data_IF_987763206159
#
_entry.id   IF_987763206159
#
_cell.length_a   1.000
_cell.length_b   1.000
_cell.length_c   1.000
_cell.angle_alpha   90.00
_cell.angle_beta   90.00
_cell.angle_gamma   90.00
#
_symmetry.space_group_name_H-M   'P 1'
#
loop_
_entity.id
_entity.type
_entity.pdbx_description
1 polymer ?
#
# COMPACT_ATOMS: atom_id res chain seq x y z
N UNK A 1 12.69 27.19 -6.37
CA UNK A 1 14.29 26.66 -6.05
C UNK A 1 14.21 24.77 -5.85
N UNK A 2 13.55 23.90 -6.87
CA UNK A 2 13.96 22.60 -6.27
C UNK A 2 15.16 22.45 -6.09
N UNK A 3 15.36 21.86 -4.62
CA UNK A 3 16.78 21.38 -4.42
C UNK A 3 16.91 20.03 -5.11
N UNK A 4 17.54 19.99 -6.45
CA UNK A 4 18.01 18.81 -6.95
C UNK A 4 18.68 17.34 -5.89
N UNK A 5 18.20 16.80 -5.56
CA UNK A 5 18.82 15.57 -4.96
C UNK A 5 20.23 15.38 -6.51
N UNK A 6 21.46 15.61 -5.61
CA UNK A 6 22.49 15.52 -5.98
C UNK A 6 22.49 14.22 -6.44
N UNK A 7 22.26 13.11 -7.66
CA UNK A 7 22.85 11.88 -7.91
C UNK A 7 24.36 11.99 -8.38
N UNK A 8 25.35 11.57 -7.48
CA UNK A 8 26.46 11.41 -7.26
C UNK A 8 26.78 10.14 -9.15
N UNK A 9 26.98 11.21 -9.99
CA UNK A 9 27.70 10.00 -10.89
C UNK A 9 28.52 9.23 -11.11
N UNK A 10 28.91 8.31 -11.27
CA UNK A 10 29.91 7.44 -11.34
C UNK A 10 29.95 6.93 -13.07
N UNK A 11 30.51 7.39 -13.19
CA UNK A 11 31.11 7.19 -15.10
C UNK A 11 32.24 6.21 -14.96
N UNK A 12 31.98 4.91 -15.69
CA UNK A 12 32.73 3.91 -15.85
C UNK A 12 31.81 3.32 -17.36
N UNK A 13 32.66 3.47 -18.23
CA UNK A 13 32.19 3.25 -19.29
C UNK A 13 32.09 1.94 -20.02
N UNK A 14 31.17 1.01 -19.80
CA UNK A 14 31.07 -0.07 -20.68
C UNK A 14 30.94 -0.51 -21.70
N UNK A 15 31.71 -0.55 -23.04
CA UNK A 15 30.98 -0.70 -24.28
C UNK A 15 30.02 -1.74 -24.35
N UNK A 16 29.16 -1.01 -25.53
CA UNK A 16 28.05 -2.31 -26.33
C UNK A 16 28.69 -2.81 -27.23
N UNK A 17 28.10 -4.06 -27.19
CA UNK A 17 28.41 -4.82 -28.28
C UNK A 17 26.88 -5.33 -28.36
N UNK A 18 26.75 -4.85 -30.02
CA UNK A 18 25.47 -5.23 -30.46
C UNK A 18 25.54 -6.80 -31.14
N UNK A 19 24.82 -7.62 -30.38
CA UNK A 19 24.39 -8.61 -31.76
C UNK A 19 22.87 -8.95 -32.01
N UNK A 20 22.63 -8.86 -33.39
CA UNK A 20 21.33 -8.98 -33.74
C UNK A 20 21.26 -10.35 -34.00
N UNK A 21 19.97 -10.70 -33.80
CA UNK A 21 19.13 -11.80 -33.67
C UNK A 21 17.81 -11.79 -33.97
N UNK A 22 17.21 -12.79 -34.86
CA UNK A 22 16.27 -11.86 -36.11
C UNK A 22 15.59 -13.28 -35.56
N UNK A 23 14.28 -12.61 -35.21
CA UNK A 23 12.61 -13.20 -35.36
C UNK A 23 12.59 -14.90 -35.82
N UNK A 24 11.39 -15.14 -34.52
CA UNK A 24 9.80 -16.00 -35.45
C UNK A 24 8.66 -15.67 -34.31
N UNK A 25 7.93 -15.12 -35.05
CA UNK A 25 6.43 -15.45 -33.90
C UNK A 25 6.24 -16.76 -34.59
N UNK A 26 5.04 -17.44 -33.52
CA UNK A 26 3.98 -18.09 -33.53
C UNK A 26 3.17 -17.70 -31.94
N UNK A 27 1.85 -17.27 -33.01
CA UNK A 27 0.73 -16.94 -32.27
C UNK A 27 -0.30 -18.38 -32.41
N UNK A 28 -0.87 -18.54 -31.16
CA UNK A 28 -1.95 -19.49 -30.81
C UNK A 28 -2.88 -19.23 -29.82
N UNK A 29 -3.97 -18.20 -29.94
CA UNK A 29 -5.19 -17.65 -29.10
C UNK A 29 -5.92 -19.05 -28.76
N UNK A 30 -6.71 -19.32 -27.57
CA UNK A 30 -7.42 -19.85 -27.44
C UNK A 30 -8.72 -19.74 -26.15
N UNK A 31 -9.32 -19.17 -26.47
CA UNK A 31 -10.72 -18.01 -25.68
C UNK A 31 -11.64 -19.45 -25.56
N UNK A 32 -11.39 -19.12 -23.99
CA UNK A 32 -12.71 -20.35 -23.38
C UNK A 32 -13.70 -19.02 -22.53
N UNK A 33 -14.88 -19.19 -23.15
CA UNK A 33 -16.26 -18.29 -22.95
C UNK A 33 -16.68 -18.92 -21.19
N UNK A 34 -16.74 -18.11 -19.65
CA UNK A 34 -16.75 -18.95 -19.03
C UNK A 34 -18.82 -18.47 -18.99
N UNK A 35 -19.34 -19.22 -18.81
CA UNK A 35 -20.68 -19.19 -18.45
C UNK A 35 -21.09 -18.87 -17.23
N UNK A 36 -21.80 -17.60 -16.85
CA UNK A 36 -22.17 -17.02 -15.42
C UNK A 36 -23.37 -17.93 -15.40
N UNK A 37 -23.50 -18.08 -14.22
CA UNK A 37 -24.67 -19.61 -13.59
C UNK A 37 -25.15 -18.21 -12.89
N UNK A 38 -26.42 -18.31 -12.47
CA UNK A 38 -27.42 -16.92 -11.84
C UNK A 38 -27.50 -17.85 -10.55
N UNK A 39 -26.91 -17.35 -9.29
CA UNK A 39 -27.84 -17.35 -7.87
C UNK A 39 -28.81 -17.02 -7.58
N UNK A 40 -29.92 -17.77 -7.17
CA UNK A 40 -31.23 -17.44 -6.85
C UNK A 40 -30.89 -16.55 -5.53
N UNK A 41 -31.55 -15.66 -5.38
CA UNK A 41 -31.36 -14.65 -3.85
C UNK A 41 -32.86 -15.13 -3.06
N UNK A 42 -32.43 -15.62 -1.94
CA UNK A 42 -33.78 -15.39 -0.92
C UNK A 42 -33.43 -14.31 0.18
N UNK A 43 -34.69 -13.25 0.32
CA UNK A 43 -34.23 -12.38 0.92
C UNK A 43 -34.26 -12.19 2.83
N UNK A 44 -33.15 -11.52 3.49
CA UNK A 44 -33.49 -11.20 4.86
C UNK A 44 -33.16 -9.83 4.97
N UNK A 45 -34.28 -9.29 5.41
CA UNK A 45 -34.18 -7.77 6.02
C UNK A 45 -33.03 -6.93 6.47
N UNK A 46 -33.52 -5.89 5.32
CA UNK A 46 -32.80 -4.53 5.33
C UNK A 46 -32.93 -3.77 6.37
N UNK A 47 -32.05 -3.29 7.48
CA UNK A 47 -32.56 -2.15 8.13
C UNK A 47 -32.23 -0.82 7.30
N UNK A 48 -33.35 -0.15 7.45
CA UNK A 48 -33.32 1.15 6.56
C UNK A 48 -32.80 2.07 7.40
N UNK A 49 -31.64 2.89 6.79
CA UNK A 49 -31.43 4.68 7.60
C UNK A 49 -32.64 5.34 6.72
N UNK A 50 -33.11 5.93 7.34
CA UNK A 50 -33.67 7.05 7.31
C UNK A 50 -32.63 8.57 7.04
N UNK A 51 -32.69 9.46 5.81
CA UNK A 51 -32.29 10.44 5.12
C UNK A 51 -32.96 11.67 6.50
N UNK A 52 -32.25 12.42 7.13
CA UNK A 52 -32.86 14.06 7.31
C UNK A 52 -32.57 15.06 6.18
N UNK A 53 -34.04 14.88 6.32
CA UNK A 53 -34.76 16.71 5.74
C UNK A 53 -33.52 17.17 5.46
N UNK A 54 -33.14 18.17 3.84
CA UNK A 54 -33.67 19.53 3.59
C UNK A 54 -33.88 20.79 4.15
N UNK A 55 -33.29 21.22 4.40
CA UNK A 55 -34.30 22.67 4.73
C UNK A 55 -33.33 23.61 3.79
N UNK A 56 -34.15 24.95 2.99
CA UNK A 56 -33.57 25.59 1.93
C UNK A 56 -33.61 26.91 2.93
N UNK A 57 -32.56 28.17 2.56
CA UNK A 57 -32.35 29.24 2.91
C UNK A 57 -31.43 30.04 1.51
N UNK A 58 -31.98 30.83 0.97
CA UNK A 58 -32.07 32.04 -0.17
C UNK A 58 -31.04 32.64 0.08
N UNK A 59 -29.83 33.27 -1.17
CA UNK A 59 -28.60 33.49 -1.23
C UNK A 59 -28.13 34.88 -0.55
N UNK A 60 -26.93 35.08 -0.83
CA UNK A 60 -26.05 36.34 -0.63
C UNK A 60 -24.61 36.12 -0.32
N UNK A 61 -24.55 36.77 -1.27
CA UNK A 61 -23.05 37.77 -1.52
C UNK A 61 -22.02 36.78 -1.92
N UNK A 62 -21.21 36.71 -3.13
CA UNK A 62 -19.50 35.90 -2.67
C UNK A 62 -18.37 37.38 -2.63
N UNK A 63 -17.83 37.11 -2.09
CA UNK A 63 -16.02 37.87 -1.95
C UNK A 63 -15.84 37.04 -2.71
N UNK A 64 -14.84 37.73 -3.16
CA UNK A 64 -13.52 37.54 -4.10
C UNK A 64 -12.77 36.15 -3.69
N UNK A 65 -11.71 35.34 -5.06
CA UNK A 65 -11.17 34.26 -4.36
C UNK A 65 -10.13 34.58 -3.92
N UNK A 66 -9.63 34.58 -2.71
CA UNK A 66 -8.33 34.31 -2.07
C UNK A 66 -7.59 33.21 -2.51
N UNK A 67 -6.16 33.93 -2.46
CA UNK A 67 -5.01 32.84 -2.81
C UNK A 67 -5.20 31.48 -2.62
N UNK A 68 -4.12 30.68 -3.15
CA UNK A 68 -4.33 29.09 -2.61
C UNK A 68 -3.47 29.19 -1.68
N UNK A 69 -4.75 29.00 -0.35
CA UNK A 69 -4.49 27.86 1.10
C UNK A 69 -3.43 26.66 0.82
N UNK A 70 -2.19 26.81 0.93
CA UNK A 70 -1.24 26.10 1.34
C UNK A 70 -2.06 24.75 2.04
N UNK A 71 -2.68 23.94 1.93
CA UNK A 71 -3.25 22.76 2.63
C UNK A 71 -2.05 22.04 4.03
N UNK A 72 -1.73 23.02 4.69
CA UNK A 72 -1.04 22.27 5.87
C UNK A 72 -1.15 20.99 6.47
N UNK A 73 -0.47 19.84 5.43
CA UNK A 73 -0.72 18.61 5.52
C UNK A 73 -0.36 18.08 7.86
N UNK A 74 -0.77 19.02 8.79
CA UNK A 74 -0.47 18.31 9.86
C UNK A 74 -1.07 16.76 10.29
N UNK A 75 -0.03 16.23 9.67
CA UNK A 75 0.09 15.12 10.42
C UNK A 75 1.62 14.77 10.96
N UNK A 76 1.86 15.42 12.12
CA UNK A 76 3.01 14.70 12.83
C UNK A 76 3.26 13.16 12.58
N UNK A 77 4.12 12.82 12.03
CA UNK A 77 4.46 11.53 11.58
C UNK A 77 5.34 11.34 13.12
N UNK A 78 6.02 9.58 13.39
CA UNK A 78 6.94 9.83 14.61
C UNK A 78 8.21 9.62 13.68
N UNK A 79 8.71 11.01 14.06
CA UNK A 79 10.27 11.63 13.44
C UNK A 79 11.02 10.97 14.38
N UNK A 80 11.59 10.11 14.25
CA UNK A 80 12.67 9.82 15.31
C UNK A 80 13.53 10.57 15.87
N UNK A 81 14.01 10.52 16.95
CA UNK A 81 15.37 11.58 17.62
C UNK A 81 16.81 10.83 16.74
N UNK A 82 17.32 10.77 15.84
CA UNK A 82 18.56 10.54 15.17
C UNK A 82 19.75 11.36 16.31
N UNK A 83 20.53 10.70 17.20
CA UNK A 83 21.61 10.66 17.74
C UNK A 83 23.30 10.70 17.24
N UNK A 84 23.14 10.15 15.92
CA UNK A 84 24.95 10.36 15.34
C UNK A 84 24.60 10.27 13.91
N UNK A 85 25.50 10.46 13.71
CA UNK A 85 25.69 10.66 11.90
C UNK A 85 25.71 8.99 11.58
N UNK A 86 25.25 8.59 10.27
CA UNK A 86 25.66 7.70 9.88
C UNK A 86 26.52 7.14 9.13
N UNK A 87 27.11 8.50 8.53
CA UNK A 87 28.05 8.94 7.83
C UNK A 87 29.46 8.88 8.55
N UNK A 88 29.39 9.25 9.82
CA UNK A 88 30.97 9.47 10.11
C UNK A 88 31.16 9.46 11.60
N UNK A 89 29.81 8.98 12.64
CA UNK A 89 29.42 8.32 13.58
C UNK A 89 29.59 10.21 14.47
N UNK A 90 29.67 11.09 14.21
CA UNK A 90 29.90 12.33 14.51
C UNK A 90 27.97 12.43 15.38
N UNK A 91 27.87 13.74 16.53
CA UNK A 91 26.53 14.00 16.99
C UNK A 91 25.94 15.05 15.97
N UNK A 92 24.67 15.04 15.96
CA UNK A 92 23.66 15.52 15.24
C UNK A 92 23.04 16.60 16.26
N UNK A 93 23.07 17.77 15.73
CA UNK A 93 21.50 18.83 16.66
C UNK A 93 20.28 18.92 15.66
N UNK A 94 19.24 18.97 16.13
CA UNK A 94 18.15 19.22 15.22
C UNK A 94 17.83 20.12 15.28
N UNK A 95 17.46 21.06 13.92
CA UNK A 95 17.31 22.28 13.52
C UNK A 95 15.89 22.20 12.38
N UNK A 96 15.59 23.43 12.14
CA UNK A 96 15.37 23.56 10.91
C UNK A 96 16.09 24.43 9.70
N UNK A 97 16.41 23.64 8.56
CA UNK A 97 17.81 24.78 7.91
C UNK A 97 17.10 25.86 7.13
N UNK A 98 17.68 26.88 6.52
CA UNK A 98 17.66 27.82 5.72
C UNK A 98 16.51 27.19 4.75
N UNK A 99 15.59 27.64 4.41
CA UNK A 99 14.08 27.64 3.60
C UNK A 99 13.71 26.31 3.94
N UNK A 100 13.94 25.79 4.58
CA UNK A 100 12.82 24.16 5.03
C UNK A 100 11.72 24.46 6.09
N UNK A 101 10.86 23.61 6.39
CA UNK A 101 9.46 23.91 7.08
C UNK A 101 9.82 22.83 8.46
N UNK A 102 10.49 21.46 8.14
CA UNK A 102 10.78 20.55 8.50
C UNK A 102 12.28 20.68 9.83
N UNK A 103 11.67 20.09 11.37
CA UNK A 103 13.19 19.71 11.85
C UNK A 103 13.97 18.50 11.36
N UNK A 104 15.21 19.03 11.24
CA UNK A 104 16.47 17.80 10.24
C UNK A 104 17.46 17.36 11.41
N UNK A 105 17.90 16.25 11.46
CA UNK A 105 19.21 15.79 12.57
C UNK A 105 19.82 15.91 11.11
N UNK A 106 21.11 17.09 11.69
CA UNK A 106 22.27 17.61 10.77
C UNK A 106 23.33 17.40 11.62
N UNK A 107 24.48 16.73 11.28
CA UNK A 107 25.41 16.30 11.79
C UNK A 107 26.76 17.27 11.74
N UNK A 108 26.72 17.52 13.44
CA UNK A 108 27.87 18.89 13.97
C UNK A 108 29.21 18.70 13.24
N UNK A 109 29.55 17.36 12.80
CA UNK A 109 31.04 17.34 12.50
C UNK A 109 31.19 17.60 10.78
N UNK A 110 30.20 16.64 10.25
CA UNK A 110 30.43 16.93 8.75
C UNK A 110 29.29 17.33 8.11
N UNK A 111 28.41 18.28 8.63
CA UNK A 111 27.02 18.89 8.61
C UNK A 111 26.19 18.51 7.38
N UNK A 112 26.35 16.77 6.97
CA UNK A 112 24.97 16.26 6.86
C UNK A 112 24.38 16.56 7.15
N UNK A 113 23.21 16.20 6.55
CA UNK A 113 21.68 16.34 7.00
C UNK A 113 21.27 14.25 7.34
N UNK A 114 20.64 14.28 8.03
CA UNK A 114 19.87 12.39 7.96
C UNK A 114 18.24 12.50 7.58
N UNK A 115 18.10 12.51 6.57
CA UNK A 115 16.69 12.18 6.49
C UNK A 115 15.94 10.81 6.58
N UNK A 116 14.73 11.23 6.88
CA UNK A 116 13.84 10.25 7.69
C UNK A 116 12.87 10.15 6.34
N UNK A 117 12.74 9.09 5.54
CA UNK A 117 12.01 8.89 4.92
C UNK A 117 11.02 7.92 4.36
N UNK A 118 9.65 7.85 4.68
CA UNK A 118 8.64 6.76 4.52
C UNK A 118 9.51 5.41 3.69
N UNK A 119 8.36 4.52 4.29
CA UNK A 119 9.26 3.15 4.01
C UNK A 119 8.22 2.87 2.48
N UNK A 120 8.02 2.24 1.85
CA UNK A 120 7.54 1.72 0.66
C UNK A 120 7.34 -0.36 1.45
N UNK A 121 5.52 -0.57 1.22
CA UNK A 121 5.60 -1.61 1.50
C UNK A 121 4.90 -2.55 0.18
N UNK A 122 5.09 -3.29 -0.09
CA UNK A 122 5.22 -3.84 -1.27
C UNK A 122 4.27 -5.31 -0.97
N UNK A 123 3.08 -5.69 -1.84
CA UNK A 123 2.28 -7.11 -0.95
C UNK A 123 1.08 -6.91 -2.60
N UNK A 124 0.83 -8.63 -2.21
CA UNK A 124 0.23 -9.02 -3.59
C UNK A 124 -1.63 -9.21 -2.83
N UNK A 125 -2.92 -8.59 -3.34
CA UNK A 125 -3.93 -9.49 -2.97
C UNK A 125 -3.84 -10.61 -4.10
N UNK A 126 -4.10 -11.87 -3.29
CA UNK A 126 -3.69 -12.94 -4.37
C UNK A 126 -5.19 -13.53 -4.90
N UNK A 127 -5.53 -13.71 -5.97
CA UNK A 127 -6.81 -14.53 -6.45
C UNK A 127 -6.65 -15.39 -6.45
N UNK A 128 -7.30 -16.78 -6.15
CA UNK A 128 -8.12 -17.81 -7.26
C UNK A 128 -9.49 -18.26 -6.53
N UNK A 129 -10.23 -18.23 -8.28
CA UNK A 129 -11.53 -18.32 -8.32
C UNK A 129 -12.16 -17.51 -7.33
N UNK A 130 -13.15 -17.60 -6.78
CA UNK A 130 -13.74 -17.03 -5.22
C UNK A 130 -13.00 -16.74 -4.02
N UNK A 131 -11.77 -16.81 -4.44
CA UNK A 131 -10.85 -16.67 -2.96
C UNK A 131 -9.57 -16.12 -2.59
N UNK A 132 -9.52 -15.47 -2.23
CA UNK A 132 -8.34 -15.04 -1.82
C UNK A 132 -7.23 -15.70 -0.59
N UNK A 133 -5.97 -15.56 -0.96
CA UNK A 133 -4.85 -16.23 -0.34
C UNK A 133 -4.49 -15.41 1.02
N UNK A 134 -4.07 -15.36 2.03
CA UNK A 134 -4.06 -14.95 3.67
C UNK A 134 -2.91 -15.60 4.57
N UNK A 135 -1.57 -15.14 4.65
CA UNK A 135 -1.27 -15.91 5.54
C UNK A 135 -1.10 -15.27 6.94
N UNK A 136 -1.00 -16.21 8.00
CA UNK A 136 -0.84 -16.30 9.68
C UNK A 136 0.34 -15.79 9.92
N UNK A 137 0.74 -14.60 10.43
CA UNK A 137 2.29 -14.23 10.99
C UNK A 137 2.45 -14.76 12.32
N UNK A 138 4.34 -15.69 11.84
CA UNK A 138 4.83 -16.05 13.02
C UNK A 138 5.78 -14.76 13.62
N UNK A 139 5.88 -13.96 13.29
CA UNK A 139 6.56 -12.58 13.54
C UNK A 139 5.87 -11.55 14.22
N UNK A 140 6.39 -10.62 15.38
CA UNK A 140 5.93 -9.59 15.80
C UNK A 140 5.90 -8.41 15.11
N UNK A 141 5.05 -6.80 15.13
CA UNK A 141 3.45 -6.91 15.25
C UNK A 141 2.83 -7.97 14.97
N UNK A 142 1.73 -8.48 16.07
CA UNK A 142 0.49 -8.69 15.26
C UNK A 142 0.61 -10.09 15.22
N UNK A 143 1.26 -11.02 16.09
CA UNK A 143 1.31 -12.62 15.68
C UNK A 143 0.18 -13.55 15.97
N UNK A 144 0.22 -14.09 15.22
CA UNK A 144 -0.99 -15.12 15.02
C UNK A 144 -2.59 -14.18 14.71
N UNK A 145 -2.46 -13.47 13.59
CA UNK A 145 -3.09 -12.53 13.08
C UNK A 145 -3.29 -12.89 11.18
N UNK A 146 -3.98 -12.69 10.57
CA UNK A 146 -3.77 -12.88 9.51
C UNK A 146 -3.44 -11.54 8.53
N UNK A 147 -2.96 -11.61 7.23
CA UNK A 147 -2.41 -10.38 6.28
C UNK A 147 -2.57 -11.14 4.94
N UNK A 148 -2.13 -9.94 3.71
CA UNK A 148 -1.84 -10.14 2.96
C UNK A 148 0.07 -10.64 2.95
N UNK A 149 0.33 -11.23 1.92
CA UNK A 149 1.93 -11.14 1.65
C UNK A 149 2.35 -10.00 1.55
N UNK A 150 3.26 -9.31 2.20
CA UNK A 150 3.91 -7.89 2.31
C UNK A 150 4.77 -7.85 2.82
N UNK A 151 5.96 -6.89 2.46
CA UNK A 151 6.77 -6.19 3.12
C UNK A 151 7.64 -5.46 2.44
N UNK A 152 8.78 -4.69 2.74
CA UNK A 152 9.56 -3.95 2.74
C UNK A 152 10.05 -4.09 1.25
N UNK A 153 9.80 -2.92 0.27
CA UNK A 153 10.86 -2.82 -0.86
C UNK A 153 12.09 -2.34 -1.07
N UNK A 154 12.69 -3.57 -1.53
CA UNK A 154 14.67 -3.04 -1.48
C UNK A 154 14.89 -2.88 -2.42
N UNK A 155 16.17 -2.62 -2.62
CA UNK A 155 17.09 -1.37 -3.34
C UNK A 155 17.26 -2.38 -4.98
N UNK A 156 16.53 -1.98 -5.76
CA UNK A 156 17.42 -2.98 -7.13
C UNK A 156 15.91 -3.67 -7.48
N UNK A 157 14.87 -3.67 -6.87
CA UNK A 157 13.65 -4.16 -7.35
C UNK A 157 12.82 -3.70 -7.58
N UNK A 158 11.69 -3.73 -8.80
CA UNK A 158 10.65 -3.00 -8.92
C UNK A 158 9.96 -3.35 -8.31
N UNK A 159 8.47 -2.42 -7.81
CA UNK A 159 7.38 -2.52 -6.65
C UNK A 159 6.73 -4.05 -7.04
N UNK A 160 6.66 -4.63 -8.01
CA UNK A 160 5.97 -5.82 -8.81
C UNK A 160 6.95 -6.97 -8.17
N UNK A 161 8.23 -6.46 -8.54
CA UNK A 161 8.77 -7.63 -7.86
C UNK A 161 9.11 -8.42 -6.30
N UNK A 162 9.17 -7.15 -6.12
CA UNK A 162 9.00 -6.73 -4.76
C UNK A 162 7.85 -7.73 -4.18
N UNK A 163 6.55 -7.33 -4.53
CA UNK A 163 5.23 -8.03 -4.12
C UNK A 163 5.23 -9.61 -4.28
N UNK A 164 5.95 -9.67 -5.53
CA UNK A 164 6.04 -11.27 -6.11
C UNK A 164 6.69 -11.88 -5.01
N UNK A 165 7.81 -11.61 -5.06
CA UNK A 165 9.13 -11.53 -3.73
C UNK A 165 8.81 -12.37 -2.01
N UNK A 166 7.99 -11.18 -1.73
CA UNK A 166 6.83 -11.46 -0.49
C UNK A 166 6.14 -12.23 -0.74
N UNK A 167 5.34 -12.34 -1.60
CA UNK A 167 4.43 -13.52 -1.83
C UNK A 167 5.23 -15.10 -1.86
N UNK A 168 6.52 -14.99 -2.52
CA UNK A 168 7.17 -16.26 -2.50
C UNK A 168 7.64 -16.89 -1.20
N UNK A 169 8.06 -15.52 -0.56
CA UNK A 169 9.04 -15.68 0.93
C UNK A 169 8.32 -15.87 2.10
N UNK A 170 6.68 -15.11 2.19
CA UNK A 170 5.69 -15.69 3.27
C UNK A 170 4.19 -16.80 2.73
N UNK A 171 4.47 -17.18 1.34
CA UNK A 171 3.39 -18.57 1.41
C UNK A 171 4.15 -19.34 0.23
N UNK A 172 5.04 -19.30 -0.20
CA UNK A 172 5.73 -19.94 -1.02
C UNK A 172 4.89 -19.73 -2.13
N UNK A 173 3.79 -19.14 -2.86
CA UNK A 173 3.10 -18.81 -3.56
C UNK A 173 3.80 -18.26 -4.77
N UNK A 174 3.64 -19.16 -6.39
CA UNK A 174 4.06 -18.03 -7.55
C UNK A 174 2.69 -17.81 -7.94
N UNK A 175 2.65 -16.04 -8.52
CA UNK A 175 1.88 -15.76 -8.51
C UNK A 175 2.30 -15.06 -9.80
N UNK A 176 0.91 -14.31 -10.72
CA UNK A 176 0.88 -13.81 -12.40
C UNK A 176 0.75 -12.54 -11.77
N UNK A 177 0.78 -11.33 -11.75
CA UNK A 177 0.37 -9.69 -11.11
C UNK A 177 -0.06 -9.14 -12.50
N UNK A 178 -1.45 -8.74 -12.10
CA UNK A 178 -2.04 -8.38 -13.30
C UNK A 178 -2.51 -7.44 -13.03
N UNK A 179 -2.97 -6.29 -11.88
CA UNK A 179 -2.55 -5.19 -11.47
C UNK A 179 -2.11 -3.96 -10.77
N UNK A 180 -2.04 -2.89 -10.53
CA UNK A 180 -1.91 -2.38 -9.07
C UNK A 180 -3.27 -2.25 -9.03
N UNK A 181 -3.26 -2.35 -7.43
CA UNK A 181 -4.79 -2.47 -6.86
C UNK A 181 -5.26 -1.07 -5.57
N UNK A 182 -4.00 -1.32 -5.21
CA UNK A 182 -4.55 -0.14 -3.93
C UNK A 182 -2.74 0.54 -3.48
N UNK A 183 -2.82 1.67 -3.48
CA UNK A 183 -1.90 2.32 -3.00
C UNK A 183 -2.23 3.30 -1.36
N UNK A 184 -1.96 2.90 -0.44
CA UNK A 184 -2.81 3.34 0.88
C UNK A 184 -1.13 3.58 1.67
N UNK A 185 -1.56 5.36 2.17
CA UNK A 185 -0.44 5.89 2.66
C UNK A 185 -0.95 5.90 4.48
N UNK A 186 0.09 5.78 5.15
CA UNK A 186 -0.32 5.39 6.20
C UNK A 186 1.16 6.67 6.95
N UNK A 187 0.41 8.41 6.88
CA UNK A 187 1.59 9.18 7.39
C UNK A 187 1.93 9.33 9.05
N UNK A 188 1.22 9.08 9.52
CA UNK A 188 1.84 8.42 10.98
C UNK A 188 2.43 7.50 11.45
N UNK A 189 3.10 6.59 11.05
CA UNK A 189 4.08 5.49 10.74
C UNK A 189 4.92 6.25 9.43
N UNK A 190 5.02 6.78 9.05
CA UNK A 190 6.00 6.70 7.75
C UNK A 190 5.46 5.78 6.73
N UNK A 191 4.91 5.35 6.21
CA UNK A 191 5.02 4.21 5.16
C UNK A 191 3.63 4.31 4.26
N UNK A 192 4.34 3.72 2.91
CA UNK A 192 2.86 3.97 1.93
C UNK A 192 3.07 2.31 1.65
N UNK A 193 1.58 1.83 1.26
CA UNK A 193 1.59 0.35 0.86
C UNK A 193 1.04 0.31 -0.43
N UNK A 194 1.85 -0.19 -1.40
CA UNK A 194 1.69 -0.70 -2.85
C UNK A 194 1.06 -2.22 -2.70
N UNK A 195 -0.49 -2.53 -2.93
CA UNK A 195 -0.51 -3.61 -3.06
C UNK A 195 -1.11 -4.05 -4.38
N UNK A 196 -0.44 -4.99 -5.26
CA UNK A 196 -1.00 -5.44 -6.18
C UNK A 196 -2.04 -6.46 -6.37
N UNK A 197 -3.24 -6.73 -7.43
CA UNK A 197 -4.14 -7.99 -7.82
C UNK A 197 -3.08 -8.78 -8.50
N UNK A 198 -3.39 -9.81 -7.72
CA UNK A 198 -2.46 -11.19 -8.42
C UNK A 198 -3.15 -12.71 -8.37
N UNK A 199 -2.96 -13.33 -9.84
CA UNK A 199 -3.19 -14.23 -9.85
C UNK A 199 -2.75 -15.66 -9.29
N UNK A 200 -3.25 -16.45 -8.56
CA UNK A 200 -2.65 -17.89 -8.15
C UNK A 200 -2.22 -18.66 -9.23
N UNK A 201 -1.15 -18.97 -9.79
CA UNK A 201 -0.66 -19.82 -10.39
C UNK A 201 -0.88 -21.50 -10.46
N UNK A 202 -1.11 -21.57 -9.56
CA UNK A 202 -1.46 -23.12 -8.62
C UNK A 202 -1.73 -23.12 -7.84
N UNK A 203 -1.93 -24.44 -7.13
CA UNK A 203 -2.07 -24.41 -5.63
C UNK A 203 -1.31 -25.49 -4.87
N UNK A 204 0.01 -25.39 -5.11
CA UNK A 204 1.22 -25.19 -4.67
C UNK A 204 1.57 -24.06 -3.70
N UNK A 205 1.27 -24.30 -2.85
CA UNK A 205 1.78 -22.66 -2.10
C UNK A 205 2.21 -23.75 -0.12
N UNK A 206 2.66 -22.70 0.14
CA UNK A 206 3.60 -23.09 2.23
C UNK A 206 3.46 -22.27 2.86
N UNK A 207 3.20 -22.09 4.38
CA UNK A 207 4.19 -20.99 5.21
C UNK A 207 5.29 -21.07 5.18
N UNK A 208 5.86 -19.74 4.54
CA UNK A 208 7.61 -19.54 5.08
C UNK A 208 7.49 -19.32 6.06
N UNK A 209 9.09 -18.90 6.52
CA UNK A 209 9.50 -18.57 7.78
C UNK A 209 8.63 -17.95 8.95
N UNK A 210 8.30 -16.85 8.43
CA UNK A 210 7.37 -15.64 8.76
C UNK A 210 5.68 -16.17 8.77
N UNK A 211 5.74 -16.97 8.50
CA UNK A 211 3.70 -17.29 8.73
C UNK A 211 3.92 -18.81 9.43
N UNK A 212 2.94 -19.12 9.99
CA UNK A 212 2.55 -19.77 10.58
C UNK A 212 1.63 -20.50 10.15
N UNK A 213 1.07 -20.26 8.74
CA UNK A 213 -0.05 -20.91 8.22
C UNK A 213 -0.88 -19.63 6.58
N UNK A 214 -0.46 -20.66 5.85
CA UNK A 214 -0.89 -19.67 4.62
C UNK A 214 -2.27 -20.68 4.43
N UNK A 215 -3.11 -19.95 3.83
CA UNK A 215 -5.02 -20.02 3.51
C UNK A 215 -5.26 -19.52 2.70
N UNK A 216 -6.33 -20.24 1.58
CA UNK A 216 -7.51 -19.81 0.76
C UNK A 216 -9.02 -19.57 1.51
N UNK A 217 -8.77 -18.37 1.17
CA UNK A 217 -10.68 -18.14 1.93
C UNK A 217 -11.78 -17.72 1.21
N UNK A 218 -12.69 -18.36 1.15
CA UNK A 218 -13.72 -17.58 0.68
C UNK A 218 -14.46 -16.49 1.15
N UNK A 219 -14.97 -15.57 -0.26
CA UNK A 219 -14.67 -14.12 0.13
C UNK A 219 -15.92 -13.96 1.23
N UNK A 220 -16.68 -14.49 1.56
CA UNK A 220 -17.22 -14.63 2.45
C UNK A 220 -16.93 -14.90 4.25
N UNK A 221 -16.19 -15.76 3.80
CA UNK A 221 -15.35 -16.15 4.87
C UNK A 221 -13.83 -15.47 5.94
N UNK A 222 -13.28 -14.88 5.13
CA UNK A 222 -12.44 -13.47 5.19
C UNK A 222 -12.72 -13.62 6.94
N UNK A 223 -11.48 -13.39 7.39
CA UNK A 223 -11.74 -13.27 9.33
C UNK A 223 -11.01 -11.77 9.45
N UNK A 224 -11.95 -10.88 9.23
CA UNK A 224 -11.88 -9.70 8.78
C UNK A 224 -11.45 -9.18 10.58
N UNK A 225 -12.63 -10.28 11.66
CA UNK A 225 -11.85 -9.30 12.84
C UNK A 225 -10.25 -9.92 13.24
N UNK A 226 -9.91 -10.91 12.58
CA UNK A 226 -8.39 -11.06 12.96
C UNK A 226 -7.20 -11.20 11.91
N UNK A 227 -7.39 -9.84 11.54
CA UNK A 227 -6.99 -9.22 10.51
C UNK A 227 -5.57 -8.35 11.40
N UNK A 228 -4.27 -8.62 10.81
CA UNK A 228 -3.15 -8.25 11.54
C UNK A 228 -3.25 -6.16 11.26
N UNK A 229 -3.24 -6.03 9.78
CA UNK A 229 -3.10 -4.19 9.70
C UNK A 229 -4.60 -3.82 9.19
N UNK A 230 -4.60 -2.45 9.02
CA UNK A 230 -5.69 -1.79 8.35
C UNK A 230 -5.68 -1.47 7.11
N UNK A 231 -4.25 -1.52 6.29
CA UNK A 231 -4.16 -1.54 5.17
C UNK A 231 -4.63 -2.61 4.40
N UNK A 232 -4.64 -3.92 5.25
CA UNK A 232 -5.00 -4.85 4.51
C UNK A 232 -6.49 -5.08 4.82
N UNK A 233 -6.91 -4.66 6.01
CA UNK A 233 -8.87 -4.54 5.91
C UNK A 233 -9.43 -3.55 4.60
N UNK A 234 -8.22 -2.79 4.61
CA UNK A 234 -9.18 -1.28 3.46
C UNK A 234 -9.20 -1.92 2.21
N UNK A 235 -7.68 -2.55 2.01
CA UNK A 235 -7.62 -3.51 0.66
C UNK A 235 -8.93 -4.63 0.16
N UNK A 236 -9.16 -5.60 1.12
CA UNK A 236 -10.15 -6.53 1.64
C UNK A 236 -11.53 -5.93 1.05
N UNK A 237 -11.95 -5.41 1.94
CA UNK A 237 -13.04 -4.29 2.07
C UNK A 237 -13.42 -3.51 0.33
N UNK A 238 -12.41 -2.77 -0.60
CA UNK A 238 -12.13 -2.19 -1.59
C UNK A 238 -12.23 -2.92 -2.50
N UNK A 239 -12.28 -4.56 -2.30
CA UNK A 239 -12.23 -5.56 -3.27
C UNK A 239 -13.31 -6.02 -3.41
N UNK A 240 -14.29 -6.28 -2.09
CA UNK A 240 -15.58 -6.84 -1.90
C UNK A 240 -16.36 -5.80 -2.49
N UNK A 241 -16.24 -4.75 -2.26
CA UNK A 241 -16.89 -3.54 -3.57
C UNK A 241 -16.85 -3.46 -4.87
N UNK A 242 -15.29 -3.37 -5.30
CA UNK A 242 -15.87 -3.50 -6.69
C UNK A 242 -16.22 -4.39 -7.55
N UNK A 243 -16.12 -5.77 -6.95
CA UNK A 243 -16.66 -6.90 -6.68
C UNK A 243 -18.29 -7.42 -7.16
N UNK A 244 -18.90 -5.84 -6.06
CA UNK A 244 -20.18 -5.82 -5.39
C UNK A 244 -20.82 -4.82 -7.20
N UNK A 245 -19.87 -4.19 -7.13
CA UNK A 245 -20.12 -3.12 -8.84
C UNK A 245 -19.48 -3.69 -10.14
N UNK A 246 -19.15 -5.47 -10.08
CA UNK A 246 -18.39 -5.87 -11.49
C UNK A 246 -17.48 -4.86 -12.20
N UNK A 247 -16.59 -4.03 -11.27
CA UNK A 247 -15.57 -2.83 -11.64
C UNK A 247 -14.40 -3.03 -11.16
N UNK A 248 -13.37 -3.68 -11.34
CA UNK A 248 -11.95 -3.18 -10.64
C UNK A 248 -11.63 -2.40 -10.82
N UNK A 249 -11.08 -1.40 -10.10
CA UNK A 249 -10.23 -0.05 -10.36
C UNK A 249 -9.07 0.17 -9.47
N UNK A 250 -8.38 0.77 -9.77
CA UNK A 250 -7.27 1.37 -8.65
C UNK A 250 -7.90 2.35 -7.73
N UNK A 251 -7.36 1.84 -6.72
CA UNK A 251 -7.80 3.01 -5.11
C UNK A 251 -6.89 3.66 -4.58
N UNK A 252 -6.52 4.74 -4.37
CA UNK A 252 -5.80 5.22 -3.26
C UNK A 252 -6.61 6.16 -2.65
N UNK A 253 -5.57 6.45 -1.14
CA UNK A 253 -6.28 6.68 -0.09
C UNK A 253 -5.01 7.03 1.12
N UNK A 254 -5.75 7.84 2.09
CA UNK A 254 -4.60 7.74 3.03
C UNK A 254 -5.60 7.62 4.52
N UNK A 255 -4.99 6.27 4.85
CA UNK A 255 -4.83 5.89 6.44
C UNK A 255 -4.95 6.73 7.67
N UNK A 256 -5.81 7.77 7.87
CA UNK A 256 -5.03 8.50 9.12
C UNK A 256 -5.43 7.59 10.40
N UNK A 257 -4.29 7.24 10.85
CA UNK A 257 -4.39 6.64 12.37
C UNK A 257 -5.04 7.44 13.56
N UNK A 258 -5.86 7.02 14.42
CA UNK A 258 -6.09 7.68 15.69
C UNK A 258 -5.19 8.09 16.51
N UNK A 259 -4.89 9.40 16.74
CA UNK A 259 -3.64 9.54 17.76
C UNK A 259 -3.63 8.79 19.25
N UNK A 260 -2.85 7.77 19.43
CA UNK A 260 -2.68 7.04 20.66
C UNK A 260 -2.96 5.70 20.26
N UNK A 261 -3.83 5.54 19.08
CA UNK A 261 -3.95 4.01 18.65
C UNK A 261 -2.57 3.37 18.34
N UNK A 262 -2.62 1.79 18.28
CA UNK A 262 -1.75 0.72 18.36
C UNK A 262 -1.62 1.24 16.65
N UNK A 263 -0.41 1.16 15.93
CA UNK A 263 -0.14 1.43 14.59
C UNK A 263 -0.98 -0.05 13.78
N UNK A 264 -1.55 -0.96 14.65
CA UNK A 264 -1.79 -2.68 14.56
C UNK A 264 -3.77 -2.58 14.44
N UNK A 265 -4.04 -1.45 14.86
CA UNK A 265 -5.54 -1.49 14.66
C UNK A 265 -5.84 -1.00 13.82
N UNK A 266 -6.77 -1.83 13.94
CA UNK A 266 -7.87 -2.14 12.61
C UNK A 266 -9.05 -1.51 12.67
N UNK A 267 -9.24 -0.49 13.82
CA UNK A 267 -10.65 0.04 13.71
C UNK A 267 -10.61 1.21 14.27
N UNK A 268 -8.87 1.66 14.23
CA UNK A 268 -8.86 3.04 14.91
C UNK A 268 -8.16 3.79 13.90
N UNK A 269 -9.36 4.29 12.56
CA UNK A 269 -8.72 5.17 11.64
C UNK A 269 -9.69 5.99 10.65
N UNK A 270 -9.48 7.15 10.03
CA UNK A 270 -10.01 7.21 8.98
C UNK A 270 -9.45 7.48 7.32
N UNK A 271 -10.44 7.29 6.29
CA UNK A 271 -9.90 6.84 5.14
C UNK A 271 -10.18 7.63 4.75
N UNK A 272 -9.18 8.35 3.53
CA UNK A 272 -9.59 10.06 3.04
C UNK A 272 -9.23 9.19 1.44
N UNK A 273 -9.86 9.55 0.40
CA UNK A 273 -10.08 8.98 -0.64
C UNK A 273 -9.61 10.44 -2.06
N UNK A 274 -8.28 10.43 -2.07
CA UNK A 274 -7.90 11.65 -2.98
C UNK A 274 -7.93 11.18 -4.57
N UNK A 275 -8.31 9.58 -4.69
CA UNK A 275 -9.66 9.60 -6.26
C UNK A 275 -10.88 9.57 -5.99
N UNK A 276 -11.28 10.53 -6.46
CA UNK A 276 -13.11 10.56 -6.59
C UNK A 276 -13.11 9.78 -7.61
N UNK A 277 -14.20 8.63 -7.51
CA UNK A 277 -14.18 7.55 -8.58
C UNK A 277 -14.77 8.68 -9.93
#
# INVERSE_FOLDING_TARGET
>A
MLKAVQILGWSSGLTIISQRLTRTRHSSSSSTSLKLSTFSSSPRRILSFNPTRMSSSQPGSDPLPNSPTFVSVQSSGDVRKIKFCQWCGGPTKHEIPDGEEKLRAICTHCGRIAYQNPKMVVGCLIVHEEKVLLCKRNIQPSHGLWTLPAGYLEVGESAAEGAMRETWEEAGATVEVISPFAQLDIPLIGQTYVIFLARLKNLDFAPGPESLECRLFALDEIPFDSLAFSSIYVTLNLYLEDLKKGKLKFHYGTINKRPGSSPSDIRAFTLDYHLQP
#
